data_IF_818078587009
#
_entry.id   IF_818078587009
#
_cell.length_a   1.000
_cell.length_b   1.000
_cell.length_c   1.000
_cell.angle_alpha   90.00
_cell.angle_beta   90.00
_cell.angle_gamma   90.00
#
_symmetry.space_group_name_H-M   'P 1'
#
loop_
_entity.id
_entity.type
_entity.pdbx_description
1 polymer ?
#
# COMPACT_ATOMS: atom_id res chain seq x y z
N UNK A 1 -32.83 20.74 11.95
CA UNK A 1 -33.47 19.25 11.86
C UNK A 1 -33.12 18.25 10.89
N UNK A 2 -32.32 17.62 10.32
CA UNK A 2 -33.10 16.57 9.26
C UNK A 2 -32.70 15.42 9.46
N UNK A 3 -33.40 14.47 9.67
CA UNK A 3 -33.77 13.47 10.24
C UNK A 3 -33.45 12.24 8.85
N UNK A 4 -32.41 11.73 8.38
CA UNK A 4 -32.56 10.50 7.69
C UNK A 4 -32.76 9.14 8.47
N UNK A 5 -33.61 8.67 8.63
CA UNK A 5 -34.21 6.84 8.84
C UNK A 5 -33.65 6.42 7.81
N UNK A 6 -32.91 5.34 8.32
CA UNK A 6 -32.63 3.88 7.82
C UNK A 6 -32.63 2.93 8.57
N UNK A 7 -33.93 2.59 8.39
CA UNK A 7 -34.07 0.70 9.28
C UNK A 7 -33.37 -0.42 8.74
N UNK A 8 -32.86 -1.01 9.83
CA UNK A 8 -32.75 -2.81 9.67
C UNK A 8 -31.34 -2.73 9.02
N UNK A 9 -30.70 -3.31 10.25
CA UNK A 9 -29.07 -4.52 10.82
C UNK A 9 -28.15 -3.71 11.19
N UNK A 10 -27.76 -4.80 12.30
CA UNK A 10 -26.40 -4.46 12.97
C UNK A 10 -26.34 -2.89 14.29
N UNK A 11 -27.25 -3.06 14.94
CA UNK A 11 -27.13 -2.61 16.47
C UNK A 11 -26.57 -3.33 17.25
N UNK A 12 -24.50 -3.49 17.24
CA UNK A 12 -23.70 -4.20 18.19
C UNK A 12 -22.35 -3.31 18.21
N UNK A 13 -21.88 -2.56 17.20
CA UNK A 13 -20.87 -2.07 16.99
C UNK A 13 -20.62 -0.67 17.42
N UNK A 14 -21.70 0.26 17.67
CA UNK A 14 -21.98 1.72 18.05
C UNK A 14 -21.32 2.17 19.65
N UNK A 15 -21.77 0.76 20.65
CA UNK A 15 -20.77 1.12 21.92
C UNK A 15 -19.67 1.07 22.03
N UNK A 16 -19.06 0.15 21.31
CA UNK A 16 -17.27 -0.10 21.67
C UNK A 16 -16.72 1.57 21.00
N UNK A 17 -16.99 2.01 20.19
CA UNK A 17 -16.41 3.02 19.63
C UNK A 17 -16.53 4.49 20.76
N UNK A 18 -17.90 4.74 20.96
CA UNK A 18 -17.79 5.76 21.99
C UNK A 18 -16.91 5.50 23.24
N UNK A 19 -17.34 4.07 23.61
CA UNK A 19 -16.65 4.10 25.05
C UNK A 19 -15.10 4.05 24.83
N UNK A 20 -14.72 3.87 23.30
CA UNK A 20 -12.70 4.15 22.86
C UNK A 20 -12.97 5.84 23.11
N UNK A 21 -13.58 6.20 22.22
CA UNK A 21 -13.20 7.58 22.30
C UNK A 21 -13.53 8.49 23.69
N UNK A 22 -14.22 7.96 24.50
CA UNK A 22 -13.91 8.20 25.96
C UNK A 22 -13.00 8.52 26.56
N UNK A 23 -12.41 6.79 26.58
CA UNK A 23 -11.58 6.22 27.13
C UNK A 23 -9.72 7.20 26.86
N UNK A 24 -9.76 7.83 25.29
CA UNK A 24 -9.14 8.49 24.99
C UNK A 24 -9.28 10.02 25.17
N UNK A 25 -10.62 10.17 25.09
CA UNK A 25 -10.24 11.80 25.45
C UNK A 25 -9.79 11.89 27.33
N UNK A 26 -10.06 10.98 28.14
CA UNK A 26 -9.59 10.53 29.73
C UNK A 26 -7.88 10.67 30.00
N UNK A 27 -7.43 9.61 28.86
CA UNK A 27 -6.04 9.74 28.71
C UNK A 27 -5.27 11.29 28.22
N UNK A 28 -6.17 11.87 27.64
CA UNK A 28 -5.62 13.36 26.96
C UNK A 28 -5.73 14.35 27.83
N UNK A 29 -7.08 14.38 28.72
CA UNK A 29 -7.42 15.23 29.30
C UNK A 29 -6.94 15.25 31.17
N UNK A 30 -7.59 14.41 31.34
CA UNK A 30 -7.27 14.35 33.10
C UNK A 30 -6.54 12.76 33.56
N UNK A 31 -5.56 12.09 33.01
CA UNK A 31 -5.53 10.86 33.51
C UNK A 31 -5.43 10.99 35.41
N UNK A 32 -5.63 9.61 35.35
CA UNK A 32 -5.83 9.78 37.36
C UNK A 32 -4.99 8.63 37.49
N UNK A 33 -3.75 8.05 36.63
CA UNK A 33 -2.44 7.01 37.01
C UNK A 33 -2.13 6.81 38.44
N UNK A 34 -1.43 8.26 39.04
CA UNK A 34 -0.88 8.32 39.83
C UNK A 34 -1.50 8.95 40.84
N UNK A 35 -2.77 10.12 40.82
CA UNK A 35 -3.52 10.97 41.53
C UNK A 35 -2.89 11.97 42.13
N UNK A 36 -1.71 12.67 41.71
CA UNK A 36 -0.98 13.30 41.79
C UNK A 36 -0.18 14.42 40.49
N UNK A 37 0.28 15.15 40.79
CA UNK A 37 0.74 16.51 39.67
C UNK A 37 1.51 15.90 38.41
N UNK A 38 2.30 14.47 38.55
CA UNK A 38 2.97 14.09 37.75
C UNK A 38 1.88 13.12 36.35
N UNK A 39 0.30 13.08 36.79
CA UNK A 39 -0.70 12.94 35.83
C UNK A 39 -0.99 14.23 34.78
N UNK A 40 -0.37 15.15 35.65
CA UNK A 40 -0.53 16.37 34.18
C UNK A 40 0.81 16.51 33.34
N UNK A 41 1.72 15.81 33.28
CA UNK A 41 2.85 15.46 32.60
C UNK A 41 2.70 14.58 31.80
N UNK A 42 1.94 13.22 32.23
CA UNK A 42 1.57 11.82 31.75
C UNK A 42 0.51 12.71 30.38
N UNK A 43 -0.59 13.89 30.80
CA UNK A 43 -0.92 13.51 29.83
C UNK A 43 -0.49 14.88 28.62
N UNK A 44 0.35 15.39 28.71
CA UNK A 44 1.00 15.97 27.97
C UNK A 44 1.98 15.09 27.08
N UNK A 45 2.47 13.56 27.82
CA UNK A 45 2.89 12.60 26.98
C UNK A 45 2.34 12.08 26.17
N UNK A 46 1.10 11.61 26.79
CA UNK A 46 -0.54 10.89 25.86
C UNK A 46 -0.64 12.04 24.34
N UNK A 47 -0.97 13.22 24.82
CA UNK A 47 -1.01 14.04 23.68
C UNK A 47 -0.40 13.86 22.51
N UNK A 48 1.17 13.86 23.17
CA UNK A 48 2.42 13.77 22.00
C UNK A 48 2.13 12.72 21.11
N UNK A 49 2.49 11.14 21.90
CA UNK A 49 2.01 10.19 21.35
C UNK A 49 0.68 10.04 20.42
N UNK A 50 -0.58 10.41 21.25
CA UNK A 50 -1.93 10.92 20.39
C UNK A 50 -1.49 11.63 19.08
N UNK A 51 -0.78 13.27 19.06
CA UNK A 51 -0.53 13.60 18.21
C UNK A 51 0.23 12.84 16.78
N UNK A 52 0.96 12.07 16.95
CA UNK A 52 2.49 10.94 15.91
C UNK A 52 1.35 10.32 16.00
N UNK A 53 0.18 9.64 16.38
CA UNK A 53 -0.67 8.66 15.99
C UNK A 53 0.26 7.17 16.16
N UNK A 54 1.20 7.33 17.49
CA UNK A 54 1.50 5.90 17.79
C UNK A 54 2.00 5.86 19.31
N UNK A 55 1.49 4.88 19.79
CA UNK A 55 1.78 4.98 21.13
C UNK A 55 0.65 4.59 22.31
N UNK A 56 0.95 4.33 23.78
CA UNK A 56 -0.67 3.84 24.61
C UNK A 56 -0.68 5.03 25.62
N UNK A 57 -1.39 5.49 25.61
CA UNK A 57 -2.27 6.24 26.44
C UNK A 57 -2.85 5.80 27.90
N UNK A 58 -1.88 6.08 29.14
CA UNK A 58 -2.63 5.68 30.28
C UNK A 58 -3.13 6.96 31.07
N UNK A 59 -4.84 5.91 31.93
CA UNK A 59 -5.71 7.20 31.56
C UNK A 59 -6.18 6.56 33.42
N UNK A 60 -5.30 5.46 33.62
CA UNK A 60 -6.12 4.72 34.86
C UNK A 60 -5.47 3.80 35.04
N UNK A 61 -4.86 3.23 36.69
CA UNK A 61 -3.95 2.35 37.08
C UNK A 61 -4.74 0.54 37.04
N UNK A 62 -5.76 0.77 36.90
CA UNK A 62 -6.29 -0.17 36.82
C UNK A 62 -7.28 -0.34 35.32
N UNK A 63 -7.16 0.32 34.09
CA UNK A 63 -7.44 -0.11 33.31
C UNK A 63 -6.33 -0.07 32.00
N UNK A 64 -6.49 -1.10 31.52
CA UNK A 64 -5.36 -1.04 29.94
C UNK A 64 -5.48 0.52 29.53
N UNK A 65 -4.39 0.94 29.07
CA UNK A 65 -4.06 1.81 28.40
C UNK A 65 -4.69 1.62 27.14
N UNK A 66 -4.97 3.22 26.54
CA UNK A 66 -5.14 3.05 24.84
C UNK A 66 -4.80 3.31 23.78
N UNK A 67 -4.57 2.35 22.87
CA UNK A 67 -3.35 2.76 22.08
C UNK A 67 -4.03 3.48 20.82
N UNK A 68 -3.04 4.44 20.90
CA UNK A 68 -2.60 5.43 19.79
C UNK A 68 -2.20 4.58 18.68
N UNK A 69 -3.17 5.05 17.08
CA UNK A 69 -2.94 4.50 16.27
C UNK A 69 -2.98 5.86 14.59
N UNK A 70 -2.42 5.72 13.74
CA UNK A 70 -2.78 6.66 12.85
C UNK A 70 -3.76 7.08 12.45
N UNK A 71 -5.16 6.24 12.67
CA UNK A 71 -6.30 6.55 12.55
C UNK A 71 -7.05 7.44 13.46
N UNK A 72 -6.51 7.76 14.73
CA UNK A 72 -6.79 8.53 16.04
C UNK A 72 -7.37 10.03 15.99
N UNK A 73 -8.54 10.11 15.65
CA UNK A 73 -8.97 11.34 15.37
C UNK A 73 -8.02 12.47 16.03
N UNK A 74 -7.17 12.68 16.91
CA UNK A 74 -5.99 13.44 17.62
C UNK A 74 -4.74 13.28 16.50
N UNK A 75 -4.34 11.92 15.67
CA UNK A 75 -3.23 12.61 15.32
C UNK A 75 -3.06 14.06 13.84
N UNK A 76 -1.84 14.37 14.55
CA UNK A 76 -1.56 15.87 13.56
C UNK A 76 -0.52 15.25 12.29
N UNK A 77 0.28 14.78 12.83
CA UNK A 77 1.63 14.39 12.12
C UNK A 77 0.92 13.46 10.63
N UNK A 78 0.83 14.16 9.40
CA UNK A 78 0.45 13.48 8.38
C UNK A 78 1.88 13.55 7.49
N UNK A 79 2.27 12.54 7.17
CA UNK A 79 3.13 12.02 5.77
C UNK A 79 2.92 13.17 4.68
N UNK A 80 3.63 13.57 4.16
CA UNK A 80 3.54 14.10 2.74
C UNK A 80 4.47 13.16 1.94
N UNK A 81 4.05 12.75 0.91
CA UNK A 81 4.41 11.56 -0.01
C UNK A 81 4.04 12.05 -1.46
N UNK A 82 5.69 12.26 -2.07
CA UNK A 82 5.07 12.95 -3.65
C UNK A 82 5.61 11.64 -4.85
N UNK A 83 4.15 11.45 -5.64
CA UNK A 83 4.28 10.38 -5.97
C UNK A 83 4.15 10.86 -8.16
N UNK A 84 5.16 10.80 -8.54
CA UNK A 84 4.96 11.22 -9.94
C UNK A 84 4.10 10.13 -10.75
N UNK A 85 3.24 10.56 -11.07
CA UNK A 85 2.05 9.99 -12.52
C UNK A 85 3.06 9.23 -13.32
N UNK A 86 3.46 8.14 -14.02
CA UNK A 86 3.57 7.80 -15.05
C UNK A 86 2.78 7.75 -16.38
N UNK A 87 3.44 8.53 -17.17
CA UNK A 87 3.02 8.70 -18.43
C UNK A 87 2.90 7.68 -19.09
N UNK A 88 2.96 6.28 -18.47
CA UNK A 88 2.91 4.69 -19.58
C UNK A 88 1.41 4.75 -19.65
N UNK A 89 1.07 4.05 -20.94
CA UNK A 89 -0.10 3.76 -21.41
C UNK A 89 -0.35 2.42 -20.64
N UNK A 90 -1.18 1.30 -20.85
CA UNK A 90 -1.43 0.46 -20.63
C UNK A 90 -1.00 -0.70 -21.86
N UNK A 91 -1.39 -0.04 -23.09
CA UNK A 91 -0.83 -0.78 -24.15
C UNK A 91 1.01 -0.63 -24.07
N UNK A 92 1.66 0.12 -23.33
CA UNK A 92 3.12 -0.34 -23.46
C UNK A 92 3.30 -1.48 -22.87
N UNK A 93 2.36 -1.99 -21.79
CA UNK A 93 2.20 -3.51 -21.70
C UNK A 93 3.60 -3.83 -20.34
N UNK A 94 4.30 -2.40 -19.71
CA UNK A 94 4.58 -2.40 -18.93
C UNK A 94 4.54 -3.15 -17.34
N UNK A 95 5.21 -3.93 -16.88
CA UNK A 95 4.73 -4.39 -14.95
C UNK A 95 6.31 -4.74 -14.28
N UNK A 96 6.23 -3.79 -13.29
CA UNK A 96 7.29 -3.86 -12.46
C UNK A 96 7.56 -5.01 -11.55
N UNK A 97 8.46 -5.36 -11.54
CA UNK A 97 9.13 -6.71 -10.50
C UNK A 97 9.97 -6.53 -9.40
N UNK A 98 9.76 -6.46 -7.92
CA UNK A 98 10.64 -6.40 -6.65
C UNK A 98 10.98 -7.87 -6.77
N UNK A 99 12.01 -7.79 -6.91
CA UNK A 99 12.94 -9.26 -6.48
C UNK A 99 13.83 -9.11 -5.13
N UNK A 100 13.92 -10.10 -4.10
CA UNK A 100 14.70 -10.16 -3.32
C UNK A 100 15.88 -10.78 -3.86
N UNK A 101 16.65 -9.78 -4.78
CA UNK A 101 18.03 -10.26 -5.20
C UNK A 101 18.53 -9.07 -5.41
N UNK A 102 19.71 -8.89 -5.37
CA UNK A 102 20.66 -7.55 -5.49
C UNK A 102 20.64 -7.38 -6.88
N UNK A 103 21.16 -5.79 -7.69
CA UNK A 103 21.03 -5.88 -9.21
C UNK A 103 21.72 -6.35 -9.91
N UNK A 104 22.93 -6.64 -9.59
CA UNK A 104 23.96 -7.04 -9.74
C UNK A 104 23.51 -8.60 -10.57
N UNK A 105 22.99 -9.53 -9.35
CA UNK A 105 22.68 -11.02 -9.47
C UNK A 105 21.81 -10.94 -10.54
N UNK A 106 20.20 -10.18 -10.18
CA UNK A 106 19.42 -10.04 -11.73
C UNK A 106 20.42 -9.95 -12.82
N UNK A 107 20.91 -8.71 -13.04
CA UNK A 107 21.82 -8.34 -14.60
C UNK A 107 22.59 -9.62 -15.23
N UNK A 108 23.39 -10.66 -14.23
CA UNK A 108 24.01 -11.77 -14.63
C UNK A 108 22.91 -13.08 -14.83
N UNK A 109 22.33 -13.15 -14.17
CA UNK A 109 20.98 -14.64 -14.36
C UNK A 109 19.74 -14.22 -15.41
N UNK A 110 19.81 -12.73 -15.98
CA UNK A 110 18.45 -12.34 -16.77
C UNK A 110 18.01 -13.05 -17.60
N UNK A 111 18.64 -14.00 -18.51
CA UNK A 111 18.14 -14.62 -19.19
C UNK A 111 17.76 -16.04 -18.53
N UNK A 112 18.24 -16.78 -17.89
CA UNK A 112 17.60 -17.54 -16.97
C UNK A 112 16.36 -17.41 -16.53
N UNK A 113 16.09 -15.58 -15.74
CA UNK A 113 15.43 -15.53 -15.18
C UNK A 113 13.80 -15.70 -16.10
N UNK A 114 14.17 -15.11 -17.07
CA UNK A 114 13.34 -14.69 -18.23
C UNK A 114 12.98 -15.66 -18.65
N UNK A 115 13.47 -16.76 -18.74
CA UNK A 115 13.16 -17.99 -19.44
C UNK A 115 12.29 -18.55 -18.33
N UNK A 116 12.33 -18.82 -16.94
CA UNK A 116 11.98 -19.68 -15.72
C UNK A 116 10.08 -18.32 -15.87
N UNK A 117 10.51 -17.47 -15.85
CA UNK A 117 9.57 -16.45 -15.98
C UNK A 117 7.82 -17.10 -17.20
N UNK A 118 8.57 -17.21 -18.31
CA UNK A 118 8.25 -17.70 -19.80
C UNK A 118 7.51 -18.69 -19.32
N UNK A 119 7.85 -19.82 -18.54
CA UNK A 119 7.23 -21.10 -18.35
C UNK A 119 6.27 -20.95 -17.28
N UNK A 120 6.54 -20.22 -16.07
CA UNK A 120 5.28 -19.60 -15.19
C UNK A 120 4.26 -18.55 -15.57
N UNK A 121 4.32 -18.09 -16.93
CA UNK A 121 3.78 -17.21 -17.53
C UNK A 121 3.23 -18.35 -18.54
N UNK A 122 2.97 -19.60 -18.67
CA UNK A 122 1.92 -20.49 -19.29
C UNK A 122 2.86 -21.42 -20.55
N UNK A 123 4.30 -20.77 -20.83
CA UNK A 123 4.95 -21.55 -21.47
C UNK A 123 4.85 -21.48 -23.03
N UNK A 124 3.92 -20.25 -23.46
CA UNK A 124 3.18 -20.33 -24.81
C UNK A 124 4.44 -19.47 -26.12
N UNK A 125 4.77 -20.36 -26.80
CA UNK A 125 5.73 -20.16 -27.73
C UNK A 125 5.01 -18.79 -28.58
N UNK A 126 4.31 -18.52 -28.72
CA UNK A 126 3.05 -17.06 -29.32
C UNK A 126 3.94 -16.01 -28.00
N UNK A 127 3.96 -16.49 -27.15
CA UNK A 127 4.59 -15.14 -26.12
C UNK A 127 5.83 -14.80 -25.94
N UNK A 128 7.02 -13.97 -25.98
CA UNK A 128 8.05 -13.82 -25.49
C UNK A 128 8.07 -12.54 -23.97
N UNK A 129 8.75 -13.02 -23.34
CA UNK A 129 8.96 -12.08 -21.73
C UNK A 129 10.33 -11.29 -22.31
N UNK A 130 10.02 -9.84 -22.31
CA UNK A 130 11.10 -8.70 -22.67
C UNK A 130 11.48 -8.23 -21.33
N UNK A 131 12.76 -7.67 -21.01
CA UNK A 131 13.02 -6.97 -19.93
C UNK A 131 13.44 -5.31 -20.44
N UNK A 132 11.99 -4.32 -19.73
CA UNK A 132 12.70 -2.62 -20.24
C UNK A 132 13.96 -2.62 -19.33
N UNK A 133 13.89 -3.00 -17.69
CA UNK A 133 15.01 -2.48 -17.68
C UNK A 133 15.65 -3.26 -16.13
N UNK A 134 16.08 -3.15 -15.46
CA UNK A 134 16.43 -3.61 -14.19
C UNK A 134 17.28 -2.49 -13.39
N UNK A 135 16.97 -2.02 -12.54
CA UNK A 135 17.49 -0.69 -11.33
C UNK A 135 17.59 -1.89 -9.68
N UNK A 136 18.62 -1.37 -8.55
CA UNK A 136 18.85 -1.69 -7.64
C UNK A 136 17.78 -0.68 -6.84
N UNK A 137 16.71 -1.22 -5.85
CA UNK A 137 15.94 -0.69 -4.36
C UNK A 137 16.39 -1.33 -3.31
N UNK A 138 16.38 -0.27 -2.47
CA UNK A 138 17.27 -0.61 -1.05
C UNK A 138 16.84 -2.46 -0.85
N UNK A 139 17.75 -2.36 0.61
CA UNK A 139 17.85 -3.76 1.42
C UNK A 139 18.17 -4.73 0.27
N UNK A 140 19.33 -4.78 -0.49
CA UNK A 140 19.97 -5.38 -1.79
C UNK A 140 18.91 -5.72 -2.36
N UNK A 141 17.67 -5.44 -2.72
CA UNK A 141 16.60 -5.81 -3.73
C UNK A 141 16.75 -5.00 -5.26
N UNK A 142 16.30 -5.83 -5.59
CA UNK A 142 16.20 -5.33 -7.67
C UNK A 142 14.69 -5.09 -8.06
N UNK A 143 14.34 -3.86 -8.86
CA UNK A 143 13.28 -3.96 -9.80
C UNK A 143 13.60 -4.48 -11.24
N UNK A 144 12.75 -5.07 -11.62
CA UNK A 144 13.06 -5.90 -13.07
C UNK A 144 11.62 -5.38 -13.82
N UNK A 145 11.51 -4.64 -14.81
CA UNK A 145 10.48 -4.03 -15.38
C UNK A 145 10.63 -4.54 -16.32
N UNK A 146 9.57 -5.57 -16.83
CA UNK A 146 8.84 -6.53 -18.03
C UNK A 146 7.65 -6.28 -18.88
N UNK A 147 7.50 -6.43 -19.74
CA UNK A 147 6.48 -6.71 -20.98
C UNK A 147 6.44 -7.83 -21.63
N UNK A 148 5.36 -8.42 -21.97
CA UNK A 148 5.02 -9.55 -23.00
C UNK A 148 4.52 -8.99 -23.91
N UNK A 149 5.58 -9.79 -25.26
CA UNK A 149 4.91 -9.42 -26.58
C UNK A 149 4.19 -11.14 -26.93
N UNK A 150 3.33 -10.76 -27.55
CA UNK A 150 2.49 -12.06 -28.18
C UNK A 150 2.31 -11.71 -30.25
N UNK A 151 2.81 -12.90 -30.56
CA UNK A 151 2.51 -13.46 -31.81
C UNK A 151 1.58 -13.91 -32.33
N UNK A 152 0.64 -12.96 -33.29
CA UNK A 152 -0.65 -13.69 -33.71
C UNK A 152 -0.16 -14.33 -34.77
N UNK A 153 -0.86 -15.34 -35.40
CA UNK A 153 -1.02 -16.33 -36.03
C UNK A 153 -0.70 -16.02 -37.97
N UNK A 154 -1.55 -14.80 -38.31
CA UNK A 154 -1.25 -14.09 -39.09
C UNK A 154 -0.03 -13.00 -38.81
N UNK A 155 1.34 -13.44 -37.96
CA UNK A 155 1.79 -12.67 -38.17
C UNK A 155 2.88 -11.44 -37.42
N UNK A 156 1.48 -10.68 -36.90
CA UNK A 156 1.46 -9.60 -35.79
C UNK A 156 1.82 -9.67 -34.83
N UNK A 157 2.68 -8.97 -34.29
CA UNK A 157 3.08 -8.56 -32.89
C UNK A 157 2.21 -7.89 -31.89
N UNK A 158 1.87 -8.03 -30.59
CA UNK A 158 1.61 -6.79 -30.34
C UNK A 158 2.05 -6.72 -28.36
N UNK A 159 1.99 -5.84 -28.18
CA UNK A 159 2.34 -6.09 -26.63
C UNK A 159 0.71 -6.43 -25.94
N UNK A 160 1.13 -7.24 -24.58
CA UNK A 160 0.23 -7.62 -23.78
C UNK A 160 -0.33 -6.62 -22.25
N UNK A 161 -1.33 -5.97 -23.01
CA UNK A 161 -1.47 -5.19 -21.74
C UNK A 161 -1.11 -4.83 -20.38
N UNK A 162 -0.78 -3.71 -19.50
CA UNK A 162 -0.61 -4.35 -18.44
C UNK A 162 -1.10 -4.34 -17.57
N UNK A 163 -2.59 -4.18 -17.35
CA UNK A 163 -3.82 -4.26 -16.65
C UNK A 163 -3.95 -6.29 -16.73
N UNK A 164 -3.66 -6.32 -17.99
CA UNK A 164 -4.29 -8.01 -18.49
C UNK A 164 -3.74 -9.04 -17.62
N UNK A 165 -1.43 -8.57 -18.10
CA UNK A 165 -0.63 -9.01 -17.41
C UNK A 165 -0.83 -9.09 -15.95
N UNK A 166 -1.00 -7.73 -15.24
CA UNK A 166 -0.78 -7.78 -14.25
C UNK A 166 -1.85 -9.11 -13.39
N UNK A 167 -3.22 -8.83 -13.84
CA UNK A 167 -4.18 -9.62 -13.53
C UNK A 167 -4.14 -10.82 -13.40
N UNK A 168 -3.42 -11.23 -14.99
CA UNK A 168 -2.81 -12.74 -14.74
C UNK A 168 -1.76 -13.50 -13.31
N UNK A 169 -0.55 -12.48 -13.20
CA UNK A 169 0.09 -12.60 -12.15
C UNK A 169 -0.71 -12.73 -10.57
N UNK A 170 -1.48 -12.42 -10.46
CA UNK A 170 -2.60 -12.12 -9.33
C UNK A 170 -2.88 -13.41 -9.25
N UNK A 171 -3.16 -14.26 -10.03
CA UNK A 171 -3.73 -15.73 -10.29
C UNK A 171 -3.02 -16.48 -8.82
N UNK A 172 -3.39 -17.01 -8.08
CA UNK A 172 -3.09 -17.89 -6.69
C UNK A 172 -1.93 -18.84 -7.05
N UNK A 173 -1.59 -19.13 -8.04
CA UNK A 173 -0.75 -20.48 -8.55
C UNK A 173 0.23 -20.11 -9.39
N UNK A 174 -0.12 -18.47 -10.51
CA UNK A 174 0.89 -17.83 -11.10
C UNK A 174 1.75 -17.01 -9.65
N UNK A 175 1.06 -16.02 -9.06
CA UNK A 175 1.93 -15.81 -8.07
C UNK A 175 3.27 -16.28 -6.87
N UNK A 176 2.23 -17.61 -6.59
CA UNK A 176 3.11 -18.24 -5.77
C UNK A 176 4.49 -19.13 -6.27
N UNK A 177 4.23 -19.10 -7.78
CA UNK A 177 5.32 -19.48 -8.75
C UNK A 177 6.18 -18.72 -8.74
N UNK A 178 5.64 -17.20 -9.21
CA UNK A 178 6.57 -15.80 -9.09
C UNK A 178 7.57 -15.55 -7.74
N UNK A 179 6.78 -16.53 -6.63
CA UNK A 179 7.61 -15.86 -5.60
C UNK A 179 8.01 -17.17 -5.40
N UNK A 180 8.17 -17.77 -5.82
CA UNK A 180 9.83 -19.29 -5.79
C UNK A 180 11.00 -18.44 -6.93
N UNK A 181 10.47 -17.94 -7.65
CA UNK A 181 11.38 -16.95 -8.60
C UNK A 181 12.32 -16.21 -7.87
N UNK A 182 11.87 -15.44 -6.35
CA UNK A 182 11.72 -14.38 -5.52
C UNK A 182 11.74 -13.35 -5.87
N UNK A 183 9.85 -13.35 -6.51
CA UNK A 183 9.31 -12.09 -6.43
C UNK A 183 8.20 -11.50 -5.77
N UNK A 184 8.95 -10.26 -4.50
CA UNK A 184 8.22 -9.98 -3.29
C UNK A 184 7.18 -9.60 -4.46
N UNK A 185 6.79 -8.32 -5.61
CA UNK A 185 5.74 -7.69 -5.54
C UNK A 185 5.59 -7.80 -6.79
N UNK A 186 4.61 -7.21 -7.84
CA UNK A 186 4.38 -6.55 -9.07
C UNK A 186 3.67 -5.71 -8.98
N UNK A 187 3.54 -4.99 -9.79
CA UNK A 187 3.18 -3.40 -10.08
C UNK A 187 3.00 -3.27 -11.38
N UNK A 188 1.62 -2.67 -11.77
CA UNK A 188 1.83 -2.31 -13.22
C UNK A 188 2.14 -0.53 -13.37
N UNK A 189 2.98 -0.43 -14.43
CA UNK A 189 3.59 1.04 -13.96
C UNK A 189 2.26 1.77 -15.39
N UNK A 190 0.96 1.31 -15.12
CA UNK A 190 0.17 1.92 -16.14
C UNK A 190 -0.09 3.43 -15.18
N UNK A 191 -0.38 4.45 -15.98
CA UNK A 191 -0.66 5.80 -15.66
C UNK A 191 -2.27 5.26 -15.11
N UNK A 192 -2.57 5.93 -13.48
CA UNK A 192 -3.80 5.93 -13.21
C UNK A 192 -4.67 7.14 -13.57
N UNK A 193 -6.37 6.67 -13.94
CA UNK A 193 -7.05 7.10 -14.91
C UNK A 193 -7.01 8.22 -13.52
N UNK A 194 -7.63 9.70 -14.58
CA UNK A 194 -8.62 10.72 -13.34
C UNK A 194 -9.75 10.48 -12.30
N UNK A 195 -10.21 9.68 -12.98
CA UNK A 195 -11.60 9.07 -11.69
C UNK A 195 -10.16 8.31 -10.56
N UNK A 196 -10.04 7.48 -10.78
CA UNK A 196 -8.81 6.30 -9.99
C UNK A 196 -8.45 7.39 -9.01
N UNK A 197 -7.50 8.64 -9.75
CA UNK A 197 -6.71 9.65 -9.01
C UNK A 197 -7.65 10.39 -8.08
N UNK A 198 -8.90 10.56 -7.99
CA UNK A 198 -9.93 11.10 -7.65
C UNK A 198 -10.24 11.06 -6.89
N UNK A 199 -10.47 9.23 -6.88
CA UNK A 199 -11.28 8.21 -6.12
C UNK A 199 -9.85 8.46 -4.41
N UNK A 200 -8.43 8.02 -4.72
CA UNK A 200 -7.29 8.06 -3.90
C UNK A 200 -7.20 8.86 -3.24
N UNK A 201 -7.51 10.63 -3.85
CA UNK A 201 -7.17 11.92 -3.21
C UNK A 201 -8.61 12.09 -2.48
N UNK A 202 -10.05 11.38 -2.34
CA UNK A 202 -10.98 11.30 -1.06
C UNK A 202 -10.89 10.77 -0.38
N UNK A 203 -10.32 9.56 -0.55
CA UNK A 203 -9.65 8.66 0.51
C UNK A 203 -8.51 8.29 0.61
N UNK A 204 -7.59 9.19 1.17
CA UNK A 204 -5.57 9.13 1.58
C UNK A 204 -6.08 8.01 2.37
N UNK A 205 -4.54 6.66 2.41
CA UNK A 205 -4.46 6.13 3.65
C UNK A 205 -4.05 6.60 5.05
N UNK A 206 -4.29 6.35 6.17
CA UNK A 206 -4.23 6.86 7.53
C UNK A 206 -2.73 7.34 7.62
N UNK A 207 -2.32 8.37 8.15
CA UNK A 207 -1.78 9.07 8.67
C UNK A 207 -0.71 9.94 7.35
N UNK A 208 -1.80 9.78 5.97
CA UNK A 208 -1.37 11.08 4.83
C UNK A 208 -2.38 12.19 4.75
N UNK A 209 -1.43 13.11 4.65
CA UNK A 209 -2.16 14.44 3.97
C UNK A 209 -3.38 14.29 2.84
N UNK A 210 -4.66 14.69 2.69
CA UNK A 210 -4.80 15.17 1.25
C UNK A 210 -4.88 16.03 0.50
N UNK A 211 -3.84 17.08 0.79
CA UNK A 211 -3.01 17.90 0.41
C UNK A 211 -2.08 17.38 -0.33
N UNK A 212 -1.07 16.33 -0.18
CA UNK A 212 -0.11 15.84 -0.77
C UNK A 212 0.17 14.94 -1.71
N UNK A 213 -0.90 14.37 -1.70
CA UNK A 213 -0.84 13.49 -3.17
C UNK A 213 -1.29 14.46 -4.77
N UNK A 214 -1.02 15.39 -4.49
CA UNK A 214 -0.48 16.70 -5.90
C UNK A 214 0.33 16.22 -6.48
N UNK A 215 0.09 16.30 -7.82
CA UNK A 215 0.19 15.69 -9.01
C UNK A 215 1.87 16.59 -9.24
N UNK A 216 3.18 15.86 -9.81
CA UNK A 216 4.05 16.19 -10.25
C UNK A 216 3.60 15.93 -11.62
N UNK A 217 3.66 16.97 -12.55
CA UNK A 217 4.42 17.36 -14.29
C UNK A 217 5.38 17.93 -14.37
#
# INVERSE_FOLDING_TARGET
>A
VCVCVFAGGLFNQQASQSSQLFNTASALSAPSVLSDERDSILARWNQLQAFWGVGKGYYSSSTPPVEFSQENPFCRFKAVGYSCVPDVKDEDGLVALALNKKEADVRSQQQQLVESMHKVLGGNPTLSVNVEGVRALPDDQAEMIIYLVERSPNGTSKRVPASTLYSYMEQMNVKSALQQLGVIMAVSRTALTPAQLKQLLQSPPAGTCVHSLARYR
#
